data_IF_008324515181
#
_entry.id   IF_008324515181
#
_cell.length_a   1.000
_cell.length_b   1.000
_cell.length_c   1.000
_cell.angle_alpha   90.00
_cell.angle_beta   90.00
_cell.angle_gamma   90.00
#
_symmetry.space_group_name_H-M   'P 1'
#
loop_
_entity.id
_entity.type
_entity.pdbx_description
1 polymer ?
#
# COMPACT_ATOMS: atom_id res chain seq x y z
N UNK A 1 0.68 24.22 3.18
CA UNK A 1 0.64 23.15 3.67
C UNK A 1 1.86 22.41 3.68
N UNK A 2 2.37 21.36 4.69
CA UNK A 2 3.78 20.78 4.49
C UNK A 2 4.04 19.70 3.68
N UNK A 3 4.34 20.08 2.53
CA UNK A 3 4.75 19.04 1.45
C UNK A 3 5.38 17.27 2.06
N UNK A 4 5.69 17.47 2.69
CA UNK A 4 5.51 15.85 3.27
C UNK A 4 3.76 14.95 3.91
N UNK A 5 3.33 16.25 4.56
CA UNK A 5 1.71 15.94 4.83
C UNK A 5 0.77 15.80 3.36
N UNK A 6 1.20 16.37 2.30
CA UNK A 6 0.06 16.51 1.19
C UNK A 6 0.82 15.29 0.43
N UNK A 7 2.15 14.76 0.27
CA UNK A 7 2.56 13.26 -0.38
C UNK A 7 1.72 11.75 0.39
N UNK A 8 2.23 12.26 1.77
CA UNK A 8 0.82 11.02 2.59
C UNK A 8 -0.40 10.95 2.68
N UNK A 9 -1.01 11.83 2.48
CA UNK A 9 -2.32 11.75 1.99
C UNK A 9 -2.39 11.58 0.43
N UNK A 10 -1.91 12.40 -0.47
CA UNK A 10 -2.05 11.67 -1.65
C UNK A 10 -1.95 10.24 -1.82
N UNK A 11 -1.06 9.59 -1.22
CA UNK A 11 -0.86 8.17 -1.51
C UNK A 11 -1.83 6.97 -0.07
N UNK A 12 -2.36 7.76 0.57
CA UNK A 12 -3.15 7.55 1.13
C UNK A 12 -4.68 7.20 0.09
N UNK A 13 -4.93 8.60 -0.02
CA UNK A 13 -5.90 8.29 -1.03
C UNK A 13 -5.91 7.47 -2.45
N UNK A 14 -4.26 7.31 -3.07
CA UNK A 14 -4.53 6.88 -4.11
C UNK A 14 -4.82 5.14 -3.78
N UNK A 15 -4.04 4.85 -2.50
CA UNK A 15 -4.34 3.44 -2.39
C UNK A 15 -5.91 3.46 -1.64
N UNK A 16 -6.98 4.10 -1.16
CA UNK A 16 -8.03 3.85 -1.13
C UNK A 16 -8.83 3.87 -2.24
N UNK A 17 -8.62 4.85 -3.06
CA UNK A 17 -9.11 4.30 -4.93
C UNK A 17 -8.78 3.15 -5.30
N UNK A 18 -7.57 2.93 -4.85
CA UNK A 18 -7.07 2.02 -5.68
C UNK A 18 -7.82 0.18 -5.36
N UNK A 19 -8.57 0.19 -4.07
CA UNK A 19 -9.32 -0.51 -3.49
C UNK A 19 -10.84 -0.82 -3.11
N UNK A 20 -10.82 0.79 -3.74
CA UNK A 20 -12.41 0.91 -4.25
C UNK A 20 -12.67 0.55 -5.84
N UNK A 21 -11.61 1.16 -6.69
CA UNK A 21 -12.15 0.78 -8.09
C UNK A 21 -11.60 -0.34 -8.75
N UNK A 22 -10.48 -1.36 -7.63
CA UNK A 22 -10.17 -2.89 -8.10
C UNK A 22 -10.53 -3.65 -7.14
N UNK A 23 -11.15 -3.86 -5.66
CA UNK A 23 -11.35 -4.84 -4.83
C UNK A 23 -10.79 -5.72 -5.26
N UNK A 24 -11.42 -6.72 -6.49
CA UNK A 24 -10.56 -7.34 -6.72
C UNK A 24 -9.45 -8.37 -6.79
N UNK A 25 -8.21 -7.29 -6.98
CA UNK A 25 -6.76 -7.35 -6.80
C UNK A 25 -6.36 -7.31 -5.05
N UNK A 26 -7.32 -6.79 -4.36
CA UNK A 26 -7.07 -6.22 -2.82
C UNK A 26 -8.04 -7.07 -1.92
N UNK A 27 -9.25 -7.78 -2.11
CA UNK A 27 -9.69 -8.72 -0.89
C UNK A 27 -10.59 -9.94 -1.76
N UNK A 28 -9.77 -10.00 -2.99
CA UNK A 28 -10.92 -11.54 -3.59
C UNK A 28 -9.12 -12.59 -4.20
N UNK A 29 -8.27 -12.27 -3.20
CA UNK A 29 -7.45 -12.56 -3.76
C UNK A 29 -7.04 -14.66 -4.05
N UNK A 30 -8.41 -15.03 -3.55
CA UNK A 30 -8.98 -16.27 -3.56
C UNK A 30 -9.70 -16.86 -4.62
N UNK A 31 -10.50 -15.74 -5.03
CA UNK A 31 -12.05 -16.43 -5.92
C UNK A 31 -11.98 -15.92 -7.39
N UNK A 32 -11.29 -14.73 -8.11
CA UNK A 32 -11.13 -14.72 -9.17
C UNK A 32 -10.64 -15.24 -10.17
N UNK A 33 -10.97 -16.39 -11.13
CA UNK A 33 -10.07 -16.77 -12.24
C UNK A 33 -9.66 -15.71 -13.21
N UNK A 34 -8.85 -15.64 -14.20
CA UNK A 34 -8.67 -14.53 -14.75
C UNK A 34 -9.26 -13.00 -15.04
N UNK A 35 -8.24 -12.63 -14.56
CA UNK A 35 -7.52 -10.88 -14.99
C UNK A 35 -6.95 -11.10 -15.78
N UNK A 36 -6.53 -10.20 -17.10
CA UNK A 36 -5.29 -10.64 -18.17
C UNK A 36 -4.90 -10.06 -17.48
N UNK A 37 -3.99 -9.36 -15.82
CA UNK A 37 -2.68 -9.52 -15.45
C UNK A 37 -2.05 -10.96 -14.85
N UNK A 38 -2.92 -11.86 -14.58
CA UNK A 38 -3.03 -13.10 -14.47
C UNK A 38 -1.92 -13.85 -15.46
N UNK A 39 -1.63 -13.29 -16.43
CA UNK A 39 -0.80 -13.74 -17.50
C UNK A 39 0.90 -13.15 -17.21
N UNK A 40 0.83 -12.03 -17.27
CA UNK A 40 2.17 -11.66 -16.45
C UNK A 40 2.54 -11.36 -15.00
N UNK A 41 1.80 -11.69 -14.18
CA UNK A 41 2.16 -11.63 -12.64
C UNK A 41 1.11 -13.27 -11.92
N UNK A 42 1.64 -13.87 -11.96
CA UNK A 42 0.69 -14.65 -10.69
C UNK A 42 0.08 -14.56 -9.84
N UNK A 43 -1.55 -14.27 -9.79
CA UNK A 43 -2.77 -14.03 -9.12
C UNK A 43 -2.43 -14.55 -7.58
N UNK A 44 -2.98 -13.99 -6.27
CA UNK A 44 -3.16 -12.90 -6.58
C UNK A 44 -1.95 -11.75 -5.78
N UNK A 45 -0.82 -12.40 -5.68
CA UNK A 45 0.56 -11.48 -4.78
C UNK A 45 1.18 -10.10 -6.29
N UNK A 46 1.30 -10.73 -7.38
CA UNK A 46 1.70 -9.73 -8.05
C UNK A 46 1.26 -8.54 -8.55
N UNK A 47 0.12 -8.70 -8.93
CA UNK A 47 -0.89 -7.51 -9.12
C UNK A 47 -0.82 -6.26 -7.88
N UNK A 48 -1.26 -7.31 -7.19
CA UNK A 48 -1.64 -6.62 -5.71
C UNK A 48 -0.66 -5.39 -4.95
N UNK A 49 0.39 -6.43 -5.19
CA UNK A 49 1.96 -5.78 -4.90
C UNK A 49 2.21 -4.43 -5.56
N UNK A 50 2.11 -4.66 -6.67
CA UNK A 50 2.46 -3.81 -7.96
C UNK A 50 1.89 -2.88 -7.62
N UNK A 51 0.30 -2.54 -7.42
CA UNK A 51 -0.63 -1.39 -7.20
C UNK A 51 0.02 -0.81 -5.86
N UNK A 52 0.15 -1.30 -4.74
CA UNK A 52 0.04 -0.90 -3.72
C UNK A 52 1.87 -0.17 -3.53
N UNK A 53 2.86 -1.37 -4.07
CA UNK A 53 4.06 -0.37 -4.54
C UNK A 53 3.69 1.41 -5.20
N UNK A 54 3.12 1.36 -6.53
CA UNK A 54 2.71 2.49 -6.78
C UNK A 54 2.56 3.71 -5.73
N UNK A 55 1.31 2.96 -5.35
CA UNK A 55 0.61 3.92 -4.27
C UNK A 55 1.29 4.47 -3.40
N UNK A 56 2.05 4.05 -3.14
CA UNK A 56 2.95 4.26 -1.71
C UNK A 56 4.54 4.82 -1.92
N UNK A 57 4.54 5.07 -3.32
CA UNK A 57 6.23 5.98 -3.93
C UNK A 57 6.26 7.28 -3.24
N UNK A 58 4.90 8.44 -3.38
CA UNK A 58 4.89 9.62 -3.27
C UNK A 58 5.30 9.92 -1.20
N UNK A 59 4.52 8.92 -0.14
CA UNK A 59 4.91 8.85 0.87
C UNK A 59 6.59 8.63 1.04
N UNK A 60 6.88 7.53 0.66
CA UNK A 60 7.92 6.95 0.99
C UNK A 60 9.43 8.05 0.42
N UNK A 61 8.94 8.61 -0.26
CA UNK A 61 10.12 9.25 -1.07
C UNK A 61 9.87 11.00 -0.86
N UNK A 62 8.78 11.28 0.38
CA UNK A 62 8.69 12.50 1.18
C UNK A 62 9.73 12.45 1.90
N UNK A 63 10.02 11.27 2.57
CA UNK A 63 11.00 11.35 3.85
C UNK A 63 12.11 12.31 3.35
N UNK A 64 12.59 12.32 4.50
CA UNK A 64 14.22 13.24 5.17
C UNK A 64 14.67 12.02 5.63
N UNK A 65 16.11 12.25 5.25
CA UNK A 65 17.12 11.17 5.55
C UNK A 65 17.46 11.29 6.79
N UNK A 66 17.14 11.97 7.80
CA UNK A 66 17.20 11.91 9.38
C UNK A 66 16.71 11.02 9.75
N UNK A 67 17.49 9.94 10.72
CA UNK A 67 16.97 8.99 11.62
C UNK A 67 15.38 9.07 12.52
N UNK A 68 15.79 10.39 12.87
CA UNK A 68 14.35 10.91 13.04
C UNK A 68 13.09 11.20 12.64
N UNK A 69 13.24 11.67 11.45
CA UNK A 69 12.41 12.46 10.27
C UNK A 69 11.77 10.53 9.44
N UNK A 70 12.81 9.83 9.51
CA UNK A 70 12.29 8.38 8.71
C UNK A 70 11.61 7.94 9.48
N UNK A 71 12.03 7.43 11.14
CA UNK A 71 11.13 6.70 12.16
C UNK A 71 9.95 7.42 11.78
N UNK A 72 9.68 8.67 11.94
CA UNK A 72 8.23 9.64 12.55
C UNK A 72 7.79 9.63 10.91
N UNK A 73 8.35 9.35 9.60
CA UNK A 73 7.50 9.33 8.47
C UNK A 73 7.31 7.37 8.30
N UNK A 74 7.80 6.87 8.20
CA UNK A 74 7.63 5.43 8.49
C UNK A 74 6.10 5.15 9.30
N UNK A 75 6.05 5.79 10.73
CA UNK A 75 4.97 5.54 11.26
C UNK A 75 3.84 6.07 10.82
N UNK A 76 4.19 7.74 10.51
CA UNK A 76 2.65 8.52 9.53
C UNK A 76 2.14 7.41 8.26
N UNK A 77 3.37 7.07 7.52
CA UNK A 77 2.76 6.32 6.80
C UNK A 77 2.16 4.42 7.06
N UNK A 78 2.86 4.09 8.43
CA UNK A 78 1.58 3.32 8.30
C UNK A 78 0.53 3.26 9.22
N UNK A 79 0.24 4.85 9.90
CA UNK A 79 -1.21 5.04 10.00
C UNK A 79 -1.95 5.41 9.13
N UNK A 80 -1.44 6.11 8.26
CA UNK A 80 -2.42 6.34 6.66
C UNK A 80 -2.82 5.11 5.98
N UNK A 81 -2.16 4.14 5.84
CA UNK A 81 -2.08 2.75 5.09
C UNK A 81 -3.14 2.01 5.98
N UNK A 82 -3.15 2.52 7.32
CA UNK A 82 -4.00 1.42 8.37
C UNK A 82 -5.51 2.29 8.39
N UNK A 83 -5.59 3.55 8.54
CA UNK A 83 -6.50 4.54 8.63
C UNK A 83 -7.57 4.28 7.19
N UNK A 84 -6.28 4.03 5.57
CA UNK A 84 -7.07 3.74 4.65
C UNK A 84 -7.44 2.46 4.18
N UNK A 85 -7.08 1.50 5.03
CA UNK A 85 -7.64 0.14 4.98
C UNK A 85 -8.53 0.19 5.79
N UNK A 86 -8.82 0.46 7.28
CA UNK A 86 -10.21 0.27 8.11
C UNK A 86 -11.53 0.80 6.85
N UNK A 87 -11.02 1.77 6.10
CA UNK A 87 -12.56 2.83 5.53
C UNK A 87 -12.41 1.64 4.77
N UNK A 88 -11.86 1.63 2.94
CA UNK A 88 -12.00 1.08 2.20
C UNK A 88 -12.35 -0.67 2.32
N UNK A 89 -11.96 -1.32 2.91
CA UNK A 89 -12.37 -2.83 3.09
C UNK A 89 -14.01 -3.41 3.32
N UNK A 90 -14.61 -2.34 3.99
CA UNK A 90 -15.99 -2.65 4.33
C UNK A 90 -16.59 -1.57 3.07
N UNK A 91 -16.36 -0.59 2.69
CA UNK A 91 -16.90 0.31 1.55
C UNK A 91 -16.65 -0.79 0.62
N UNK A 92 -15.31 -1.47 0.16
CA UNK A 92 -15.65 -2.26 -0.95
C UNK A 92 -16.15 -3.73 -0.41
N UNK A 93 -16.52 -4.22 0.21
CA UNK A 93 -17.36 -5.29 0.35
C UNK A 93 -18.48 -4.72 0.64
N UNK A 94 -19.26 -3.46 0.70
CA UNK A 94 -20.87 -3.43 0.63
C UNK A 94 -20.97 -2.92 -1.11
N UNK A 95 -19.93 -2.53 -1.30
CA UNK A 95 -19.74 -2.57 -2.92
C UNK A 95 -20.28 -3.70 -3.81
N UNK A 96 -20.01 -4.68 -3.36
CA UNK A 96 -19.70 -6.04 -3.66
C UNK A 96 -20.72 -6.67 -3.42
N UNK A 97 -21.97 -6.18 -2.41
CA UNK A 97 -22.68 -6.95 -1.85
C UNK A 97 -22.52 -8.63 -0.91
N UNK A 98 -21.09 -8.12 -0.75
CA UNK A 98 -20.49 -9.18 0.35
C UNK A 98 -21.03 -9.07 1.65
N UNK A 99 -20.82 -9.98 2.75
CA UNK A 99 -21.52 -10.16 3.97
C UNK A 99 -20.44 -9.33 4.98
N UNK A 100 -20.71 -8.24 5.32
CA UNK A 100 -19.80 -7.36 6.37
C UNK A 100 -19.48 -8.16 7.69
N UNK A 101 -19.78 -9.69 7.71
CA UNK A 101 -19.58 -10.02 9.00
C UNK A 101 -17.80 -10.45 9.78
N UNK A 102 -17.84 -10.58 11.09
CA UNK A 102 -16.51 -9.73 12.23
C UNK A 102 -15.50 -11.15 11.03
N UNK A 103 -15.59 -12.16 10.70
CA UNK A 103 -15.15 -13.37 10.06
C UNK A 103 -14.33 -12.60 8.87
N UNK A 104 -15.35 -12.29 8.45
CA UNK A 104 -15.11 -11.95 6.62
C UNK A 104 -14.27 -10.41 6.60
N UNK A 105 -14.77 -9.71 7.45
CA UNK A 105 -13.79 -8.61 7.30
C UNK A 105 -12.53 -8.67 8.36
N UNK A 106 -12.39 -9.39 9.22
CA UNK A 106 -10.94 -10.05 9.52
C UNK A 106 -10.06 -10.48 8.76
N UNK A 107 -10.75 -11.40 7.95
CA UNK A 107 -9.91 -11.85 6.89
C UNK A 107 -9.60 -10.91 6.01
N UNK A 108 -9.90 -10.13 5.35
CA UNK A 108 -10.38 -9.21 4.27
C UNK A 108 -9.16 -8.00 4.65
N UNK A 109 -8.74 -7.73 5.91
CA UNK A 109 -8.29 -7.10 6.56
C UNK A 109 -6.69 -7.31 6.26
N UNK A 110 -6.59 -9.14 6.86
CA UNK A 110 -5.25 -9.42 6.77
C UNK A 110 -4.86 -9.56 5.55
N UNK A 111 -5.62 -10.26 4.89
CA UNK A 111 -5.28 -9.56 2.76
C UNK A 111 -4.19 -8.86 2.70
N UNK A 112 -5.53 -7.40 2.90
CA UNK A 112 -4.81 -6.63 2.19
C UNK A 112 -3.88 -5.58 2.84
N UNK A 113 -3.06 -6.48 4.11
CA UNK A 113 -2.00 -5.93 5.17
C UNK A 113 -1.22 -6.80 4.37
N UNK A 114 -1.29 -8.09 3.57
CA UNK A 114 -0.35 -8.94 3.08
C UNK A 114 0.28 -8.06 2.00
N UNK A 115 -0.83 -7.52 1.13
CA UNK A 115 -0.59 -6.88 0.02
C UNK A 115 0.22 -5.64 0.37
N UNK A 116 -0.33 -4.96 1.38
CA UNK A 116 0.56 -3.79 1.66
C UNK A 116 1.84 -3.44 1.88
N UNK A 117 2.03 -4.56 3.23
CA UNK A 117 3.15 -4.42 3.67
C UNK A 117 4.47 -4.85 3.07
N UNK A 118 4.70 -5.67 2.46
CA UNK A 118 6.07 -5.70 1.73
C UNK A 118 6.40 -5.43 0.71
N UNK A 119 5.36 -4.20 -0.40
CA UNK A 119 6.41 -3.28 -0.60
C UNK A 119 6.39 -1.88 -0.16
N UNK A 120 5.54 -2.19 0.99
CA UNK A 120 6.15 -1.03 2.00
C UNK A 120 7.59 -1.28 2.31
N UNK A 121 7.64 -2.17 3.00
CA UNK A 121 8.91 -2.68 3.33
C UNK A 121 10.18 -2.51 1.74
N UNK A 122 10.37 -2.74 0.73
CA UNK A 122 10.75 -3.06 -0.51
C UNK A 122 11.05 -0.97 -0.78
N UNK A 123 9.88 -0.34 -0.58
CA UNK A 123 10.41 1.09 -0.59
C UNK A 123 11.19 1.89 0.18
N UNK A 124 10.61 1.66 1.93
CA UNK A 124 12.05 1.88 2.33
C UNK A 124 13.56 1.41 2.54
N UNK A 125 13.16 0.01 2.05
CA UNK A 125 15.11 -0.62 1.36
C UNK A 125 15.16 -0.01 0.56
N UNK A 126 14.74 0.51 -0.83
CA UNK A 126 15.24 0.85 -2.16
C UNK A 126 15.84 2.36 -1.27
N UNK A 127 15.04 3.21 -0.43
CA UNK A 127 15.38 4.36 -0.17
C UNK A 127 16.25 4.35 0.52
N UNK A 128 16.66 3.72 1.66
CA UNK A 128 17.86 3.46 2.35
C UNK A 128 19.49 3.07 1.39
N UNK A 129 19.05 2.13 0.67
CA UNK A 129 20.08 1.63 -0.40
C UNK A 129 20.51 2.95 -1.02
N UNK A 130 19.49 4.03 -2.16
CA UNK A 130 19.92 5.01 -2.76
C UNK A 130 20.87 5.90 -1.83
N UNK A 131 20.82 5.90 -0.14
CA UNK A 131 21.39 6.86 0.39
C UNK A 131 22.82 6.22 0.46
N UNK A 132 22.92 5.10 0.56
CA UNK A 132 24.04 4.36 0.58
C UNK A 132 25.02 4.76 -0.73
N UNK A 133 24.07 4.37 -2.00
CA UNK A 133 24.71 4.94 -2.84
C UNK A 133 25.51 6.49 -3.31
N UNK A 134 24.63 7.13 -2.70
CA UNK A 134 24.35 8.59 -2.60
C UNK A 134 25.83 9.43 -2.05
N UNK A 135 26.37 8.68 -0.83
CA UNK A 135 27.01 8.85 0.55
C UNK A 135 28.43 8.68 -0.12
N UNK A 136 28.93 7.39 -1.11
CA UNK A 136 29.59 6.77 -1.40
C UNK A 136 30.33 7.14 -3.16
N UNK A 137 29.61 8.24 -3.53
CA UNK A 137 30.10 8.79 -5.04
C UNK A 137 30.19 10.31 -4.84
N UNK A 138 30.05 10.81 -3.28
CA UNK A 138 30.28 12.36 -3.26
C UNK A 138 31.82 11.87 -3.22
N UNK A 139 32.74 12.82 -4.35
CA UNK A 139 34.36 13.28 -4.03
C UNK A 139 34.08 14.00 -2.61
#
# INVERSE_FOLDING_TARGET
MNRKRLLNSASGLLLFLAILTIPDIFLFAKTVPNSFWTEYFPLPFGAGWFVAFICLVPATWAASFSRRDLMHNVVVVLLVVFLVVIMAVPIALATKGLALSLNNLINQYLWVSIMCFPPLIVQLSLRLAHRFTTKFVSP
#
